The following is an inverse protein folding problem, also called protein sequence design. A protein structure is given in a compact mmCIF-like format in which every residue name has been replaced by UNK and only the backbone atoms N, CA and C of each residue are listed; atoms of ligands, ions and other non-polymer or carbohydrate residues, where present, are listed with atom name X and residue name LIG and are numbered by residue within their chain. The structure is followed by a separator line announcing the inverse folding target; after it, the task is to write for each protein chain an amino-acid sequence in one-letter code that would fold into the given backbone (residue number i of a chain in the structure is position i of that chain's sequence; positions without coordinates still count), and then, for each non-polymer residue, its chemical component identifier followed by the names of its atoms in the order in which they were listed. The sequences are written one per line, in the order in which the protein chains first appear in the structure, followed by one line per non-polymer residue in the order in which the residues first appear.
data_IF_631972250362
#
_entry.id   IF_631972250362
#
_cell.length_a   1.000
_cell.length_b   1.000
_cell.length_c   1.000
_cell.angle_alpha   90.00
_cell.angle_beta   90.00
_cell.angle_gamma   90.00
#
_symmetry.space_group_name_H-M   'P 1'
#
loop_
_entity.id
_entity.type
_entity.pdbx_description
1 polymer ?
#
# COMPACT_ATOMS: atom_id res chain seq x y z
N UNK A 1 25.82 -5.57 -5.17
CA UNK A 1 25.41 -5.92 -5.66
C UNK A 1 24.55 -7.12 -4.59
N UNK A 2 24.74 -7.46 -3.70
CA UNK A 2 24.11 -8.63 -2.48
C UNK A 2 22.83 -7.78 -2.03
N UNK A 3 22.44 -6.53 -1.64
CA UNK A 3 21.87 -5.48 -1.18
C UNK A 3 20.22 -5.37 -2.42
N UNK A 4 20.67 -5.63 -3.54
CA UNK A 4 19.45 -5.83 -4.80
C UNK A 4 18.67 -7.33 -4.81
N UNK A 5 19.50 -8.07 -4.88
CA UNK A 5 19.68 -9.55 -4.42
C UNK A 5 18.71 -9.86 -3.19
N UNK A 6 18.58 -8.90 -2.11
CA UNK A 6 17.74 -9.47 -0.95
C UNK A 6 16.33 -8.64 -1.29
N UNK A 7 16.37 -7.05 -2.02
CA UNK A 7 15.20 -6.52 -2.22
C UNK A 7 14.63 -7.26 -3.23
N UNK A 8 15.25 -8.00 -4.20
CA UNK A 8 14.52 -8.67 -5.35
C UNK A 8 13.66 -9.92 -4.47
N UNK A 9 14.39 -10.45 -3.75
CA UNK A 9 14.39 -11.72 -3.03
C UNK A 9 13.27 -11.49 -2.31
N UNK A 10 12.54 -10.42 -1.82
CA UNK A 10 11.71 -10.03 -0.43
C UNK A 10 10.42 -9.65 -1.89
N UNK A 11 10.39 -8.77 -2.67
CA UNK A 11 9.43 -8.95 -3.69
C UNK A 11 9.19 -9.94 -4.43
N UNK A 12 9.58 -11.24 -4.87
CA UNK A 12 9.68 -12.30 -5.30
C UNK A 12 8.43 -13.15 -4.04
N UNK A 13 9.29 -12.89 -3.30
CA UNK A 13 7.55 -13.57 -2.00
C UNK A 13 6.72 -12.87 -1.64
N UNK A 14 6.69 -11.39 -1.80
CA UNK A 14 5.41 -10.56 -2.11
C UNK A 14 4.30 -11.11 -3.15
N UNK A 15 5.31 -11.37 -3.90
CA UNK A 15 4.32 -11.68 -6.05
C UNK A 15 3.50 -13.28 -5.48
N UNK A 16 4.39 -14.08 -4.86
CA UNK A 16 4.25 -15.58 -4.33
C UNK A 16 2.98 -15.42 -3.67
N UNK A 17 2.82 -14.26 -2.66
CA UNK A 17 2.28 -13.76 -1.34
C UNK A 17 0.59 -13.65 -2.20
N UNK A 18 0.81 -12.87 -2.90
CA UNK A 18 -0.35 -12.34 -3.81
C UNK A 18 -1.08 -13.67 -4.76
N UNK A 19 -0.29 -14.19 -4.99
CA UNK A 19 -0.86 -15.27 -5.60
C UNK A 19 -1.12 -16.73 -4.84
N UNK A 20 -1.05 -17.13 -3.35
CA UNK A 20 -1.57 -17.57 -2.46
C UNK A 20 -2.75 -16.43 -2.14
N UNK A 21 -2.84 -15.60 -1.84
CA UNK A 21 -3.98 -14.74 -1.41
C UNK A 21 -5.46 -15.35 -2.39
N UNK A 22 -4.93 -14.98 -3.92
CA UNK A 22 -6.11 -15.36 -5.00
C UNK A 22 -6.88 -16.28 -4.74
N UNK A 23 -5.18 -17.64 -4.53
CA UNK A 23 -5.59 -19.02 -3.98
C UNK A 23 -6.69 -19.26 -2.68
N UNK A 24 -7.12 -18.16 -1.99
CA UNK A 24 -7.65 -18.54 -0.81
C UNK A 24 -6.98 -18.83 0.64
N UNK A 25 -5.42 -19.10 0.32
CA UNK A 25 -4.17 -19.60 1.58
C UNK A 25 -3.76 -18.55 2.21
N UNK A 26 -4.70 -17.93 2.41
CA UNK A 26 -4.44 -16.42 3.33
C UNK A 26 -3.24 -16.70 4.42
N UNK A 27 -3.38 -18.01 5.39
CA UNK A 27 -2.42 -18.03 6.57
C UNK A 27 -1.25 -18.29 5.42
N UNK A 28 -0.75 -18.52 4.68
CA UNK A 28 0.45 -19.08 4.16
C UNK A 28 0.63 -17.79 3.51
N UNK A 29 0.20 -16.92 3.05
CA UNK A 29 0.20 -15.95 2.56
C UNK A 29 0.88 -15.02 3.07
N UNK A 30 0.22 -14.49 4.51
CA UNK A 30 0.90 -13.72 5.93
C UNK A 30 2.53 -14.34 6.07
N UNK A 31 2.61 -15.71 6.22
CA UNK A 31 3.75 -15.86 6.40
C UNK A 31 5.13 -15.78 5.31
N UNK A 32 4.82 -16.02 3.91
CA UNK A 32 5.75 -15.12 3.13
C UNK A 32 5.56 -13.78 3.41
N UNK A 33 4.94 -13.20 3.28
CA UNK A 33 4.50 -11.48 3.67
C UNK A 33 5.62 -11.54 4.47
N UNK A 34 5.38 -11.75 5.83
CA UNK A 34 6.38 -11.89 6.73
C UNK A 34 7.74 -11.93 6.87
N UNK A 35 8.22 -13.10 6.03
CA UNK A 35 9.49 -13.69 5.51
C UNK A 35 10.20 -12.35 4.84
N UNK A 36 9.39 -11.86 3.88
CA UNK A 36 9.69 -10.31 2.92
C UNK A 36 9.95 -9.40 3.96
N UNK A 37 9.38 -9.31 4.68
CA UNK A 37 9.53 -8.05 5.97
C UNK A 37 10.46 -8.20 6.39
N UNK A 38 11.05 -9.27 6.71
CA UNK A 38 12.58 -9.90 7.81
C UNK A 38 13.51 -9.66 6.69
N UNK A 39 13.22 -9.88 5.51
CA UNK A 39 14.16 -9.86 4.29
C UNK A 39 14.84 -8.56 4.29
N UNK A 40 13.69 -7.86 4.03
CA UNK A 40 14.28 -6.11 3.75
C UNK A 40 14.59 -5.76 4.84
N UNK A 41 13.97 -5.72 6.11
CA UNK A 41 14.74 -5.25 7.59
C UNK A 41 15.87 -5.68 7.97
N UNK A 42 16.11 -6.98 7.14
CA UNK A 42 17.81 -7.46 7.65
C UNK A 42 18.81 -6.61 6.43
N UNK A 43 18.16 -6.10 5.23
CA UNK A 43 18.73 -5.71 3.97
C UNK A 43 19.37 -4.15 4.12
N UNK A 44 17.70 -3.00 4.94
CA UNK A 44 18.14 -2.12 5.48
C UNK A 44 19.34 -1.66 6.69
N UNK A 45 18.82 -2.47 7.42
CA UNK A 45 20.11 -2.53 8.71
C UNK A 45 21.52 -3.09 8.42
N UNK A 46 22.25 -3.82 7.71
CA UNK A 46 22.93 -4.00 7.14
C UNK A 46 23.24 -3.18 6.25
N UNK A 47 22.91 -2.50 5.08
CA UNK A 47 23.08 -0.88 4.71
C UNK A 47 23.62 0.10 5.49
N UNK A 48 22.74 0.43 6.44
CA UNK A 48 22.87 1.57 7.63
C UNK A 48 24.43 1.34 8.22
N UNK A 49 24.73 -0.59 8.55
CA UNK A 49 25.66 -0.51 9.14
C UNK A 49 27.31 -0.45 8.61
N UNK A 50 26.86 -0.45 7.31
CA UNK A 50 28.14 -0.16 6.17
C UNK A 50 28.38 0.91 6.04
N UNK A 51 27.65 2.17 6.48
CA UNK A 51 28.20 3.56 6.29
C UNK A 51 28.39 3.60 4.73
N UNK A 52 27.51 4.68 4.32
CA UNK A 52 27.86 5.46 3.04
C UNK A 52 29.06 5.51 1.88
N UNK A 53 29.29 4.02 1.90
CA UNK A 53 30.54 3.92 0.63
C UNK A 53 29.51 3.03 -0.19
N UNK A 54 30.10 4.01 -2.01
CA UNK A 54 29.45 3.54 -3.17
C UNK A 54 28.41 4.19 -3.53
N UNK A 55 28.14 5.23 -3.99
CA UNK A 55 27.39 5.74 -4.95
C UNK A 55 27.70 5.04 -5.88
N UNK A 56 27.30 3.77 -6.61
CA UNK A 56 27.92 3.58 -7.87
C UNK A 56 26.60 3.77 -9.25
N UNK A 57 27.07 4.89 -10.10
CA UNK A 57 26.64 5.26 -11.00
C UNK A 57 26.31 3.88 -11.96
N UNK A 58 25.30 3.38 -11.71
CA UNK A 58 24.66 1.88 -12.75
C UNK A 58 24.28 2.52 -13.39
N UNK A 59 24.07 2.99 -14.62
CA UNK A 59 23.18 3.52 -15.88
C UNK A 59 22.87 1.67 -16.42
N UNK A 60 21.70 1.57 -15.67
CA UNK A 60 20.69 0.58 -16.49
C UNK A 60 19.36 0.90 -16.91
N UNK A 61 19.69 -0.27 -17.90
CA UNK A 61 18.75 0.29 -18.98
C UNK A 61 17.16 0.29 -18.40
N UNK A 62 16.40 1.40 -18.99
CA UNK A 62 15.41 2.21 -18.37
C UNK A 62 14.20 1.36 -18.56
N UNK A 63 13.58 0.24 -17.88
CA UNK A 63 12.48 -0.08 -17.25
C UNK A 63 11.76 0.63 -15.84
N UNK A 64 11.12 1.46 -16.33
CA UNK A 64 10.18 2.49 -14.88
C UNK A 64 9.45 1.55 -15.38
N UNK A 65 8.53 0.81 -14.18
CA UNK A 65 7.24 0.69 -13.93
C UNK A 65 6.59 1.66 -13.64
N UNK A 66 5.45 1.43 -15.12
CA UNK A 66 4.24 2.60 -15.16
C UNK A 66 3.08 1.97 -14.41
N UNK A 67 2.37 3.29 -13.48
CA UNK A 67 1.14 2.94 -12.87
C UNK A 67 0.16 2.15 -13.75
N UNK A 68 0.09 2.46 -15.10
CA UNK A 68 -0.39 1.27 -15.77
C UNK A 68 -0.16 -0.37 -15.56
N UNK A 69 1.05 -0.66 -15.29
CA UNK A 69 1.66 -1.64 -14.78
C UNK A 69 1.35 -2.23 -13.75
N UNK A 70 1.50 -0.81 -12.72
CA UNK A 70 0.97 -1.53 -11.50
C UNK A 70 -0.66 -2.20 -11.11
N UNK A 71 -1.38 -1.49 -12.16
CA UNK A 71 -3.04 -1.69 -12.23
C UNK A 71 -3.13 -3.15 -12.98
N UNK A 72 -2.41 -3.48 -14.03
CA UNK A 72 -2.48 -4.58 -14.65
C UNK A 72 -2.28 -5.91 -13.67
N UNK A 73 -0.82 -5.55 -12.74
CA UNK A 73 -0.53 -6.31 -12.05
C UNK A 73 -0.97 -6.71 -10.67
N UNK A 74 -1.30 -5.85 -10.15
CA UNK A 74 -2.46 -5.77 -8.78
C UNK A 74 -3.80 -6.54 -9.06
N UNK A 75 -4.00 -7.59 -8.24
CA UNK A 75 -4.96 -8.50 -8.22
C UNK A 75 -6.10 -7.82 -7.49
N UNK A 76 -7.77 -8.29 -7.98
CA UNK A 76 -8.27 -8.08 -7.00
C UNK A 76 -9.10 -8.83 -6.19
N UNK A 77 -8.74 -8.65 -5.08
CA UNK A 77 -9.21 -10.10 -3.74
C UNK A 77 -10.64 -10.01 -3.54
N UNK A 78 -11.43 -11.66 -3.79
CA UNK A 78 -12.39 -11.63 -3.46
C UNK A 78 -13.26 -11.77 -2.07
N UNK A 79 -14.46 -11.64 -1.93
CA UNK A 79 -15.25 -11.72 -0.86
C UNK A 79 -15.28 -9.99 0.24
N UNK A 80 -14.91 -9.29 -0.71
CA UNK A 80 -15.22 -7.85 0.23
C UNK A 80 -16.30 -6.97 -1.12
N UNK A 81 -17.22 -7.83 -1.37
CA UNK A 81 -18.35 -7.27 -2.10
C UNK A 81 -19.65 -7.04 -1.13
N UNK A 82 -20.04 -5.98 -0.86
CA UNK A 82 -21.73 -5.98 -0.51
C UNK A 82 -21.20 -5.26 1.15
N UNK A 83 -20.13 -4.38 1.17
CA UNK A 83 -20.16 -3.73 2.06
C UNK A 83 -20.62 -2.08 2.07
N UNK A 84 -20.88 -1.58 2.88
CA UNK A 84 -21.64 -0.09 2.99
C UNK A 84 -20.68 0.92 2.29
N UNK A 85 -19.17 0.63 2.26
CA UNK A 85 -18.28 1.42 2.01
C UNK A 85 -17.07 0.22 1.00
N UNK A 86 -16.62 1.19 -0.12
CA UNK A 86 -15.69 0.87 -1.05
C UNK A 86 -14.36 0.43 0.43
N UNK A 87 -14.45 -0.81 -0.01
CA UNK A 87 -12.53 -1.30 0.15
C UNK A 87 -11.33 -1.74 -0.93
N UNK A 88 -10.90 -0.57 -0.82
CA UNK A 88 -9.36 -1.03 -1.52
C UNK A 88 -8.90 -2.64 -1.58
N UNK A 89 -9.66 -3.85 -2.26
CA UNK A 89 -8.59 -4.80 -2.21
C UNK A 89 -8.31 -5.68 -3.34
N UNK A 90 -7.37 -4.48 -4.15
CA UNK A 90 -6.21 -5.03 -4.95
C UNK A 90 -4.90 -5.52 -4.31
N UNK A 91 -4.37 -6.34 -4.38
CA UNK A 91 -2.88 -6.53 -3.70
C UNK A 91 -1.94 -6.50 -5.06
N UNK A 92 -0.67 -5.44 -3.98
CA UNK A 92 0.13 -5.35 -5.59
C UNK A 92 1.16 -5.86 -5.76
N UNK A 93 1.22 -6.49 -6.65
CA UNK A 93 2.50 -7.16 -7.49
C UNK A 93 3.47 -5.85 -8.03
N UNK A 94 4.96 -6.27 -7.81
CA UNK A 94 6.14 -5.42 -8.08
C UNK A 94 7.40 -6.78 -8.68
N UNK A 95 7.32 -7.09 -10.13
CA UNK A 95 8.35 -7.24 -10.42
C UNK A 95 9.90 -6.82 -9.96
N UNK A 96 10.44 -7.93 -9.64
CA UNK A 96 11.74 -7.82 -9.05
C UNK A 96 12.78 -7.14 -10.30
N UNK A 97 12.64 -7.54 -11.35
CA UNK A 97 13.29 -6.92 -12.54
C UNK A 97 13.63 -5.36 -12.79
N UNK A 98 12.26 -5.06 -12.22
CA UNK A 98 12.09 -3.17 -12.31
C UNK A 98 12.36 -2.57 -11.39
N UNK A 99 12.72 -2.67 -10.48
CA UNK A 99 13.74 -1.78 -9.05
C UNK A 99 14.80 -1.28 -9.33
N UNK A 100 15.76 -2.31 -10.36
CA UNK A 100 17.41 -1.80 -10.37
C UNK A 100 18.13 -0.37 -10.55
N UNK A 101 16.86 0.79 -11.13
CA UNK A 101 17.20 2.19 -11.82
C UNK A 101 17.26 3.30 -10.48
N UNK A 102 16.97 2.80 -9.33
CA UNK A 102 16.70 3.74 -8.25
C UNK A 102 17.71 3.48 -7.28
N UNK A 103 18.10 4.76 -6.55
CA UNK A 103 18.91 4.09 -4.42
C UNK A 103 18.21 3.46 -4.52
N UNK A 104 19.01 2.18 -3.96
CA UNK A 104 18.63 1.22 -3.32
C UNK A 104 17.73 1.46 -2.09
N UNK A 105 18.18 2.66 -1.36
CA UNK A 105 17.39 3.02 0.01
C UNK A 105 15.79 3.78 -0.53
N UNK A 106 15.41 4.32 -2.08
CA UNK A 106 14.11 4.53 -2.27
C UNK A 106 13.42 3.18 -2.59
N UNK A 107 14.52 2.27 -3.90
CA UNK A 107 13.70 1.09 -4.01
C UNK A 107 13.13 -0.06 -2.55
N UNK A 108 14.57 -0.13 -1.49
CA UNK A 108 13.89 -0.82 -0.45
C UNK A 108 13.19 0.60 0.13
N UNK A 109 12.71 1.24 0.39
CA UNK A 109 11.27 2.17 0.71
C UNK A 109 9.88 1.83 0.10
N UNK A 110 10.19 2.00 -1.10
CA UNK A 110 8.87 1.78 -1.76
C UNK A 110 8.29 0.37 -1.68
N UNK A 111 9.28 -1.00 -1.71
CA UNK A 111 9.33 -2.19 -1.77
C UNK A 111 8.33 -2.60 -0.28
N UNK A 112 9.31 -2.01 0.47
CA UNK A 112 9.09 -2.17 1.76
C UNK A 112 7.39 -1.77 2.24
N UNK A 113 6.70 -0.59 1.27
CA UNK A 113 5.51 0.25 1.59
C UNK A 113 4.35 -1.30 1.20
N UNK A 114 4.99 -1.77 0.16
CA UNK A 114 4.24 -2.44 -1.08
C UNK A 114 3.90 -3.82 0.31
N UNK A 115 4.86 -4.76 0.11
CA UNK A 115 4.80 -5.46 1.65
C UNK A 115 3.92 -5.46 2.23
N UNK A 116 4.21 -4.29 2.99
CA UNK A 116 3.84 -3.81 3.96
C UNK A 116 2.13 -3.77 4.22
N UNK A 117 1.74 -3.06 2.95
CA UNK A 117 0.53 -2.67 2.32
C UNK A 117 -0.52 -4.22 2.23
N UNK A 118 0.06 -4.57 1.29
CA UNK A 118 -0.38 -6.31 1.32
C UNK A 118 -0.58 -6.73 2.47
N UNK A 119 0.24 -7.25 3.25
CA UNK A 119 -0.08 -7.62 4.82
C UNK A 119 -0.97 -6.92 5.35
N UNK A 120 -0.95 -6.04 5.70
CA UNK A 120 -1.88 -4.41 6.34
C UNK A 120 -3.47 -4.99 5.78
N UNK A 121 -3.34 -5.38 4.15
CA UNK A 121 -4.70 -5.82 2.84
C UNK A 121 -4.96 -7.26 3.73
N UNK A 122 -4.76 -8.05 3.93
CA UNK A 122 -5.10 -9.44 4.41
C UNK A 122 -5.08 -9.61 5.83
N UNK A 123 -4.76 -8.95 6.88
CA UNK A 123 -5.42 -8.85 8.19
C UNK A 123 -6.83 -7.89 8.35
N UNK A 124 -6.76 -6.77 6.98
CA UNK A 124 -8.08 -6.37 6.95
C UNK A 124 -9.58 -7.15 6.44
N UNK A 125 -8.89 -7.88 5.55
CA UNK A 125 -9.77 -8.88 5.12
C UNK A 125 -10.49 -9.90 6.31
N UNK A 126 -9.39 -10.55 6.54
CA UNK A 126 -9.50 -11.19 7.99
C UNK A 126 -10.36 -10.74 9.21
N UNK A 127 -10.17 -9.16 9.16
CA UNK A 127 -11.35 -8.39 10.47
C UNK A 127 -12.67 -8.29 9.77
N UNK A 128 -12.79 -8.64 8.76
CA UNK A 128 -13.84 -7.94 8.20
C UNK A 128 -14.84 -9.59 7.50
N UNK A 129 -13.95 -10.84 7.11
CA UNK A 129 -14.76 -11.82 6.95
C UNK A 129 -14.43 -12.85 8.17
N UNK A 130 -14.25 -12.92 9.08
CA UNK A 130 -14.02 -13.94 9.93
C UNK A 130 -14.49 -13.22 11.19
N UNK A 131 -15.49 -12.37 11.22
CA UNK A 131 -16.65 -11.55 12.14
C UNK A 131 -15.53 -11.38 13.79
N UNK A 132 -14.20 -10.29 13.05
CA UNK A 132 -13.12 -9.45 13.64
C UNK A 132 -12.34 -10.11 14.76
N UNK A 133 -12.41 -11.49 14.39
CA UNK A 133 -11.47 -12.00 15.83
C UNK A 133 -10.17 -11.95 15.15
N UNK A 134 -9.51 -11.54 14.18
CA UNK A 134 -8.56 -10.27 14.22
C UNK A 134 -8.70 -8.88 14.14
N UNK A 135 -7.88 -8.54 15.32
CA UNK A 135 -8.13 -7.13 15.76
C UNK A 135 -8.01 -5.80 14.35
N UNK A 136 -8.22 -4.96 14.16
CA UNK A 136 -8.35 -4.16 13.38
C UNK A 136 -7.31 -3.38 13.51
N UNK A 137 -7.17 -3.08 14.86
CA UNK A 137 -6.05 -2.13 15.44
C UNK A 137 -4.71 -2.45 14.57
N UNK A 138 -4.38 -3.60 14.40
CA UNK A 138 -3.13 -4.59 13.60
C UNK A 138 -2.85 -4.13 12.21
N UNK A 139 -4.41 -4.26 11.48
CA UNK A 139 -4.29 -3.81 10.11
C UNK A 139 -3.92 -2.42 9.92
N UNK A 140 -4.73 -1.43 11.08
CA UNK A 140 -4.40 0.05 11.12
C UNK A 140 -3.21 0.56 11.33
N UNK A 141 -2.57 -0.34 12.29
CA UNK A 141 -0.68 -0.19 12.51
C UNK A 141 0.00 0.13 11.40
N UNK A 142 -0.33 -1.42 10.59
CA UNK A 142 0.51 -1.67 9.36
C UNK A 142 0.21 -0.42 8.10
N UNK A 143 -0.89 0.22 8.25
CA UNK A 143 -1.30 1.13 7.09
C UNK A 143 -0.94 2.56 7.55
N UNK A 144 -0.72 2.94 8.88
CA UNK A 144 0.21 4.09 9.39
C UNK A 144 1.67 3.75 8.96
N UNK A 145 2.61 2.69 8.95
CA UNK A 145 3.68 2.47 8.69
C UNK A 145 3.59 2.62 7.25
N UNK A 146 2.70 1.98 6.46
CA UNK A 146 3.39 2.57 4.92
C UNK A 146 3.07 3.50 4.69
N UNK A 147 2.11 4.85 5.89
CA UNK A 147 1.97 5.97 4.98
C UNK A 147 2.91 6.97 5.55
N UNK A 148 4.07 6.38 6.93
CA UNK A 148 5.34 6.97 7.19
C UNK A 148 5.84 6.59 6.12
N UNK A 149 6.12 5.21 5.82
CA UNK A 149 7.66 4.77 4.29
C UNK A 149 7.09 5.77 3.43
N UNK A 150 6.08 6.44 2.58
CA UNK A 150 6.17 7.01 2.01
C UNK A 150 6.36 8.58 2.06
N UNK A 151 5.71 8.91 2.90
CA UNK A 151 6.21 10.20 3.29
C UNK A 151 7.78 10.55 3.63
N UNK A 152 8.10 9.59 4.25
CA UNK A 152 9.89 9.95 4.08
C UNK A 152 10.72 9.40 2.88
N UNK A 153 10.40 8.86 2.01
CA UNK A 153 10.82 8.95 0.90
C UNK A 153 10.71 10.19 -0.38
N UNK A 154 9.33 10.69 0.37
CA UNK A 154 8.75 12.29 -0.94
C UNK A 154 9.76 13.26 -0.68
N UNK A 155 10.57 13.64 0.75
CA UNK A 155 11.06 14.97 0.64
C UNK A 155 12.82 15.06 -0.79
N UNK A 156 12.83 14.21 -1.11
CA UNK A 156 13.68 14.27 -2.37
C UNK A 156 13.95 13.99 -3.55
N UNK A 157 13.69 15.30 -3.93
CA UNK A 157 13.49 15.68 -5.07
C UNK A 157 12.21 15.61 -6.27
N UNK A 158 11.72 16.74 -7.00
CA UNK A 158 10.77 16.79 -8.13
C UNK A 158 11.21 15.98 -9.33
N UNK A 159 10.77 15.11 -9.58
CA UNK A 159 10.96 14.14 -11.23
C UNK A 159 9.66 13.19 -10.90
N UNK A 160 8.80 13.79 -11.79
CA UNK A 160 7.47 13.11 -12.45
C UNK A 160 8.29 10.81 -12.44
N UNK A 161 8.53 10.89 -11.94
CA UNK A 161 8.98 9.43 -11.63
C UNK A 161 7.68 8.26 -11.56
N UNK A 162 7.42 6.99 -12.60
CA UNK A 162 6.71 6.38 -12.18
C UNK A 162 6.63 5.85 -10.89
N UNK A 163 7.78 5.78 -10.11
CA UNK A 163 7.63 5.24 -8.55
C UNK A 163 7.18 6.42 -7.84
N UNK A 164 7.03 7.47 -7.71
CA UNK A 164 6.21 8.41 -7.08
C UNK A 164 4.72 8.34 -7.48
N UNK A 165 4.41 7.68 -8.83
CA UNK A 165 2.51 7.39 -8.70
C UNK A 165 2.38 5.99 -8.18
N UNK A 166 3.42 4.84 -8.11
CA UNK A 166 3.28 3.38 -7.29
C UNK A 166 2.68 4.42 -5.74
N UNK A 167 3.84 5.04 -5.03
CA UNK A 167 3.60 5.30 -3.91
C UNK A 167 2.77 6.11 -3.36
N UNK A 168 2.26 6.95 -4.17
CA UNK A 168 0.71 7.81 -4.54
C UNK A 168 -0.60 6.52 -4.83
N UNK A 169 -0.55 6.19 -5.33
CA UNK A 169 -1.25 4.53 -5.39
C UNK A 169 -1.22 3.65 -4.16
N UNK A 170 -0.62 3.58 -3.94
CA UNK A 170 -0.16 2.64 -2.16
C UNK A 170 -0.74 3.95 -1.34
N UNK A 171 -0.41 5.06 -1.17
CA UNK A 171 -0.79 6.00 -0.17
C UNK A 171 -2.57 6.46 -0.02
N UNK A 172 -2.58 6.71 -1.19
CA UNK A 172 -4.28 6.95 -1.36
C UNK A 172 -5.11 4.99 -1.03
N UNK A 173 -4.72 4.39 -1.57
CA UNK A 173 -5.02 3.12 -0.64
C UNK A 173 -5.35 2.94 0.62
N UNK A 174 -4.17 2.93 0.97
CA UNK A 174 -3.73 3.29 2.46
C UNK A 174 -4.63 4.30 2.93
N UNK A 175 -4.91 5.12 2.76
CA UNK A 175 -5.83 6.19 3.47
C UNK A 175 -7.00 5.94 3.24
N UNK A 176 -7.43 5.47 2.38
CA UNK A 176 -9.05 4.81 2.04
C UNK A 176 -9.69 3.57 3.07
N UNK A 177 -8.38 2.97 2.86
CA UNK A 177 -8.65 1.41 3.77
C UNK A 177 -8.56 1.88 5.52
N UNK A 178 -7.44 3.17 5.85
CA UNK A 178 -7.27 3.05 6.95
C UNK A 178 -8.61 4.07 7.64
N UNK A 179 -9.29 5.24 6.52
CA UNK A 179 -10.43 5.89 7.27
C UNK A 179 -11.41 5.24 7.03
N UNK A 180 -11.54 4.07 6.36
CA UNK A 180 -12.77 2.92 6.67
C UNK A 180 -12.95 2.13 7.65
N UNK A 181 -11.63 1.56 8.04
CA UNK A 181 -11.42 0.75 9.66
C UNK A 181 -11.92 1.52 10.85
N UNK A 182 -11.43 2.86 10.55
CA UNK A 182 -11.88 3.94 11.87
C UNK A 182 -13.14 4.08 11.63
N UNK A 183 -14.02 4.18 10.45
CA UNK A 183 -15.05 4.63 10.68
C UNK A 183 -15.99 3.62 11.14
N UNK A 184 -15.33 2.14 10.48
CA UNK A 184 -16.28 1.32 11.37
C UNK A 184 -16.20 0.80 13.08
N UNK A 185 -14.90 1.31 13.57
CA UNK A 185 -15.15 1.24 14.92
C UNK A 185 -15.07 2.54 15.88
N UNK A 186 -15.98 3.00 14.89
CA UNK A 186 -16.99 4.60 15.69
C UNK A 186 -15.69 5.62 15.89
N UNK A 187 -15.09 5.61 15.04
CA UNK A 187 -13.31 6.78 15.41
C UNK A 187 -13.94 7.81 14.37
N UNK A 188 -15.16 7.94 14.51
CA UNK A 188 -15.41 9.15 12.93
C UNK A 188 -14.59 10.45 12.92
N UNK A 189 -14.04 10.73 13.66
CA UNK A 189 -13.16 12.36 13.70
C UNK A 189 -12.17 11.94 12.80
N UNK A 190 -11.22 10.95 13.43
CA UNK A 190 -10.11 10.12 12.81
C UNK A 190 -10.54 10.09 11.49
N UNK A 191 -11.61 8.91 10.95
CA UNK A 191 -11.92 8.78 10.02
C UNK A 191 -12.27 10.14 8.95
N UNK A 192 -12.72 10.71 8.75
CA UNK A 192 -13.16 12.05 8.34
C UNK A 192 -11.68 12.56 8.15
N UNK A 193 -11.05 12.82 8.96
CA UNK A 193 -9.34 13.00 8.62
C UNK A 193 -8.91 12.53 7.69
N UNK A 194 -8.53 11.24 8.05
CA UNK A 194 -8.26 10.36 6.51
C UNK A 194 -8.74 10.73 5.32
N UNK A 195 -10.06 10.85 5.55
CA UNK A 195 -10.99 10.83 4.38
C UNK A 195 -10.57 12.90 3.61
N UNK A 196 -10.68 13.34 4.60
CA UNK A 196 -9.50 14.65 3.99
C UNK A 196 -8.16 14.81 3.52
N UNK A 197 -7.57 14.19 4.14
CA UNK A 197 -6.20 13.90 3.77
C UNK A 197 -5.88 12.97 2.36
N UNK A 198 -6.88 12.32 2.36
CA UNK A 198 -7.20 11.44 0.55
C UNK A 198 -7.89 12.53 -0.14
N UNK A 199 -8.79 13.73 0.04
CA UNK A 199 -9.19 14.41 -0.64
C UNK A 199 -7.90 15.35 -1.42
N UNK A 200 -7.26 15.67 -0.44
CA UNK A 200 -6.63 16.70 -0.85
C UNK A 200 -5.38 16.65 -1.15
N UNK A 201 -5.14 14.86 -1.02
CA UNK A 201 -3.54 14.06 -2.04
C UNK A 201 -4.68 14.46 -3.53
N UNK A 202 -5.85 13.58 -3.62
CA UNK A 202 -6.55 13.29 -4.99
C UNK A 202 -6.62 15.07 -5.82
N UNK A 203 -6.05 15.99 -5.37
CA UNK A 203 -6.07 17.23 -6.13
C UNK A 203 -5.00 17.75 -6.56
N UNK A 204 -3.72 16.92 -5.96
CA UNK A 204 -2.26 17.17 -5.86
C UNK A 204 -1.60 16.38 -6.68
N UNK A 205 -2.85 15.28 -7.65
CA UNK A 205 -2.39 13.88 -8.67
C UNK A 205 -2.84 14.51 -10.31
N UNK A 206 -1.82 14.53 -10.81
CA UNK A 206 -2.35 14.91 -12.15
C UNK A 206 -3.07 14.08 -13.10
N UNK A 207 -2.73 12.88 -12.72
CA UNK A 207 -3.28 11.34 -13.39
C UNK A 207 -3.57 10.26 -12.51
N UNK A 208 -4.74 10.07 -12.58
CA UNK A 208 -5.35 9.16 -11.92
C UNK A 208 -4.07 8.08 -11.28
N UNK A 209 -4.27 8.03 -9.84
CA UNK A 209 -3.36 7.23 -9.09
C UNK A 209 -4.01 5.45 -9.10
N UNK A 210 -5.15 5.26 -9.24
CA UNK A 210 -5.93 3.80 -9.32
C UNK A 210 -6.63 3.47 -10.78
N UNK A 211 -7.11 2.21 -11.23
CA UNK A 211 -8.16 2.30 -12.12
C UNK A 211 -9.65 3.10 -11.91
N UNK A 212 -10.06 3.66 -12.79
CA UNK A 212 -11.00 4.20 -12.81
C UNK A 212 -12.33 3.84 -12.17
N UNK A 213 -12.47 2.32 -11.84
CA UNK A 213 -13.66 1.95 -10.58
C UNK A 213 -13.13 1.79 -9.20
N UNK A 214 -11.98 1.48 -8.64
CA UNK A 214 -11.01 1.76 -7.62
C UNK A 214 -11.55 3.29 -7.32
N UNK A 215 -11.42 4.38 -8.02
CA UNK A 215 -11.11 5.98 -7.85
C UNK A 215 -12.66 6.40 -7.69
N UNK A 216 -13.99 5.44 -8.65
CA UNK A 216 -14.97 5.98 -8.26
C UNK A 216 -15.50 5.56 -6.73
N UNK A 217 -14.97 4.18 -6.19
CA UNK A 217 -15.49 3.58 -5.25
C UNK A 217 -14.51 4.61 -3.52
N UNK A 218 -13.52 5.07 -4.15
CA UNK A 218 -12.82 5.93 -3.04
C UNK A 218 -13.44 6.70 -2.98
N UNK A 219 -13.87 7.85 -4.26
CA UNK A 219 -14.44 8.83 -4.28
C UNK A 219 -15.91 8.55 -3.49
N UNK A 220 -17.10 7.51 -3.69
CA UNK A 220 -18.38 7.57 -3.29
C UNK A 220 -17.99 7.41 -1.45
N UNK A 221 -16.39 6.74 -1.26
CA UNK A 221 -16.28 6.41 0.83
C UNK A 221 -16.03 8.41 0.77
N UNK A 222 -15.46 9.04 0.43
CA UNK A 222 -15.23 10.26 0.68
C UNK A 222 -16.54 11.01 1.14
N UNK A 223 -17.35 11.18 -0.23
CA UNK A 223 -18.53 11.47 -0.55
C UNK A 223 -20.14 11.44 0.67
N UNK A 224 -19.96 9.54 0.86
CA UNK A 224 -20.74 8.98 1.82
C UNK A 224 -20.19 9.01 3.14
N UNK A 225 -18.92 8.54 3.65
CA UNK A 225 -18.80 8.19 5.06
C UNK A 225 -18.24 9.42 5.71
N UNK A 226 -19.04 10.32 5.84
CA UNK A 226 -19.41 11.89 6.89
C UNK A 226 -20.10 11.62 7.62
N UNK A 227 -19.73 11.29 8.97
CA UNK A 227 -20.61 11.72 10.02
C UNK A 227 -21.34 12.76 10.14
N UNK A 228 -22.03 13.71 9.16
CA UNK A 228 -22.73 14.67 9.53
C UNK A 228 -23.90 15.33 8.87
N UNK A 229 -24.97 14.20 8.24
CA UNK A 229 -26.24 14.59 8.69
C UNK A 229 -26.73 14.10 10.19
N UNK A 230 -26.95 15.09 11.07
CA UNK A 230 -27.98 15.03 11.84
C UNK A 230 -29.02 15.44 11.75
N UNK A 231 -29.54 15.11 10.19
CA UNK A 231 -31.24 14.91 10.12
C UNK A 231 -32.16 15.11 11.64
N UNK A 232 -32.04 16.30 11.68
CA UNK A 232 -33.24 17.16 12.43
C UNK A 232 -34.33 16.10 12.63
N UNK A 233 -34.97 15.44 13.72
CA UNK A 233 -36.52 15.04 13.27
C UNK A 233 -37.00 15.95 12.65
N UNK A 234 -37.65 15.76 11.93
CA UNK A 234 -38.92 16.17 11.47
C UNK A 234 -39.97 16.78 12.49
N UNK A 235 -39.59 18.15 12.89
CA UNK A 235 -41.24 18.76 13.57
C UNK A 235 -42.47 18.15 12.85
#
# INVERSE_FOLDING_TARGET
MAENAQLSAALRLNDEAVSLLVAGQERKALLQLQQAVSIVKRSIARHLQRGQATATNSESHKHEMTLEQLHQDSVQLSGLNNLQCFVYNRAFRVSSDQLPSLPIEKAAQTGSAIIIFNMALVLHRACLLQNRTVPASKALALYKIVLHLIKSSSSASPASSSMQDIARAIQVAALNNMAQLRFEDGQYAQATRDFGSLANLMTTIQQAPLGATEMRGIVINILCLKKGAKFAPAA
#
